data_IF_178857103135
#
_entry.id   IF_178857103135
#
_cell.length_a   1.000
_cell.length_b   1.000
_cell.length_c   1.000
_cell.angle_alpha   90.00
_cell.angle_beta   90.00
_cell.angle_gamma   90.00
#
_symmetry.space_group_name_H-M   'P 1'
#
loop_
_entity.id
_entity.type
_entity.pdbx_description
1 polymer ?
#
# COMPACT_ATOMS: atom_id res chain seq x y z
N UNK A 1 -4.97 -7.41 -13.83
CA UNK A 1 -5.88 -6.34 -13.41
C UNK A 1 -5.60 -5.54 -15.13
N UNK A 2 -5.83 -4.91 -15.76
CA UNK A 2 -6.06 -4.34 -17.26
C UNK A 2 -6.64 -3.21 -16.94
N UNK A 3 -6.21 -1.95 -17.12
CA UNK A 3 -5.98 -0.88 -17.30
C UNK A 3 -6.78 -0.55 -18.49
N UNK A 4 -8.09 -0.13 -18.83
CA UNK A 4 -8.65 -0.35 -20.38
C UNK A 4 -9.51 1.31 -20.32
N UNK A 5 -9.34 1.83 -21.48
CA UNK A 5 -10.25 2.98 -22.03
C UNK A 5 -11.47 2.31 -22.29
N UNK A 6 -12.35 2.74 -21.59
CA UNK A 6 -13.76 2.47 -21.80
C UNK A 6 -14.61 3.62 -22.70
N UNK A 7 -15.05 3.25 -23.88
CA UNK A 7 -16.09 4.26 -24.56
C UNK A 7 -17.25 4.31 -24.64
N UNK A 8 -18.56 5.13 -24.60
CA UNK A 8 -19.72 5.13 -25.05
C UNK A 8 -19.95 5.78 -26.35
N UNK A 9 -20.74 5.26 -27.23
CA UNK A 9 -20.92 5.70 -28.56
C UNK A 9 -21.89 5.31 -28.83
N UNK A 10 -22.88 6.36 -28.66
CA UNK A 10 -24.33 6.55 -28.53
C UNK A 10 -25.07 5.32 -28.26
N UNK A 11 -24.74 5.34 -26.62
CA UNK A 11 -25.27 4.00 -26.12
C UNK A 11 -26.51 4.13 -25.30
N UNK A 12 -27.59 3.45 -25.67
CA UNK A 12 -28.46 3.78 -24.96
C UNK A 12 -28.87 3.40 -23.77
N UNK A 13 -29.40 4.19 -22.67
CA UNK A 13 -29.03 3.52 -21.04
C UNK A 13 -30.55 2.89 -20.62
N UNK A 14 -31.17 2.76 -20.17
CA UNK A 14 -32.23 2.04 -20.08
C UNK A 14 -32.77 3.01 -18.57
N UNK A 15 -34.03 3.76 -18.73
CA UNK A 15 -34.32 4.45 -17.25
C UNK A 15 -33.73 3.33 -16.06
N UNK A 16 -34.31 2.36 -15.97
CA UNK A 16 -34.05 1.70 -15.14
C UNK A 16 -32.79 0.93 -14.67
N UNK A 17 -31.54 1.80 -15.51
CA UNK A 17 -29.81 1.71 -14.87
C UNK A 17 -29.83 2.88 -15.06
N UNK A 18 -30.74 4.00 -14.76
CA UNK A 18 -30.26 5.66 -13.89
C UNK A 18 -30.44 5.84 -12.68
N UNK A 19 -29.36 5.69 -12.06
CA UNK A 19 -29.49 6.26 -10.43
C UNK A 19 -29.51 7.56 -10.68
N UNK A 20 -28.52 8.43 -11.38
CA UNK A 20 -28.81 10.35 -11.16
C UNK A 20 -28.53 10.91 -12.66
N UNK A 21 -29.43 11.51 -12.97
CA UNK A 21 -30.22 12.48 -14.15
C UNK A 21 -29.91 14.04 -14.18
N UNK A 22 -29.16 14.18 -14.49
CA UNK A 22 -28.87 16.09 -14.31
C UNK A 22 -28.97 16.86 -13.17
N UNK A 23 -28.68 16.03 -11.92
CA UNK A 23 -28.67 16.77 -10.83
C UNK A 23 -27.48 16.60 -10.31
N UNK A 24 -26.66 17.50 -9.99
CA UNK A 24 -24.55 18.02 -9.70
C UNK A 24 -24.96 17.85 -8.14
N UNK A 25 -26.00 17.93 -7.05
CA UNK A 25 -26.05 18.11 -6.05
C UNK A 25 -25.68 16.79 -5.75
N UNK A 26 -26.99 15.28 -5.82
CA UNK A 26 -27.11 14.46 -6.02
C UNK A 26 -25.88 13.60 -6.46
N UNK A 27 -24.96 13.95 -7.49
CA UNK A 27 -23.53 13.49 -8.24
C UNK A 27 -22.74 13.76 -7.41
N UNK A 28 -22.64 14.93 -6.32
CA UNK A 28 -21.72 15.17 -6.25
C UNK A 28 -21.69 14.21 -4.40
N UNK A 29 -23.04 14.37 -4.36
CA UNK A 29 -22.86 14.01 -2.43
C UNK A 29 -23.02 12.21 -2.66
N UNK A 30 -23.28 11.73 -3.51
CA UNK A 30 -22.62 9.90 -3.94
C UNK A 30 -21.13 9.53 -2.76
N UNK A 31 -20.13 10.89 -3.13
CA UNK A 31 -18.81 10.41 -2.68
C UNK A 31 -19.01 11.25 -1.53
N UNK A 32 -19.75 11.86 -0.95
CA UNK A 32 -19.47 12.43 0.52
C UNK A 32 -20.18 12.00 1.49
N UNK A 33 -21.75 11.72 1.13
CA UNK A 33 -22.93 11.48 1.98
C UNK A 33 -23.08 9.98 2.23
N UNK A 34 -22.56 8.98 0.56
CA UNK A 34 -22.72 7.63 1.32
C UNK A 34 -20.97 7.08 1.31
N UNK A 35 -21.89 5.64 2.28
CA UNK A 35 -20.58 5.12 2.55
C UNK A 35 -20.01 4.60 1.56
N UNK A 36 -20.10 4.59 -0.06
CA UNK A 36 -19.46 3.93 -0.84
C UNK A 36 -18.03 4.22 -1.12
N UNK A 37 -17.65 5.81 -0.76
CA UNK A 37 -16.17 5.75 -0.71
C UNK A 37 -14.98 5.71 0.18
N UNK A 38 -15.56 5.30 1.51
CA UNK A 38 -15.11 5.04 2.72
C UNK A 38 -14.95 3.33 2.42
N UNK A 39 -16.55 2.29 2.33
CA UNK A 39 -16.50 1.36 1.94
C UNK A 39 -15.18 0.67 1.23
N UNK A 40 -15.33 1.24 -0.34
CA UNK A 40 -14.33 1.19 -1.16
C UNK A 40 -13.25 1.08 -0.65
N UNK A 41 -12.84 2.34 0.06
CA UNK A 41 -10.87 2.47 0.05
C UNK A 41 -10.68 1.46 1.51
N UNK A 42 -11.57 1.02 2.41
CA UNK A 42 -11.30 0.16 3.39
C UNK A 42 -10.88 -1.03 2.94
N UNK A 43 -11.81 -1.39 2.03
CA UNK A 43 -11.47 -2.71 1.08
C UNK A 43 -10.05 -2.89 0.45
N UNK A 44 -9.65 -1.60 -0.03
CA UNK A 44 -8.21 -1.38 -1.09
C UNK A 44 -7.31 -0.98 -0.04
N UNK A 45 -7.75 -1.03 1.44
CA UNK A 45 -6.23 -0.86 2.80
C UNK A 45 -6.01 -2.25 2.97
N UNK A 46 -7.44 -2.90 3.35
CA UNK A 46 -7.14 -4.46 3.87
C UNK A 46 -6.06 -5.25 2.52
N UNK A 47 -6.74 -5.05 1.10
CA UNK A 47 -5.31 -5.31 -0.09
C UNK A 47 -4.18 -4.99 -0.11
N UNK A 48 -4.36 -3.70 0.16
CA UNK A 48 -2.21 -3.08 0.45
C UNK A 48 -1.83 -3.92 1.92
N UNK A 49 -2.45 -3.95 2.82
CA UNK A 49 -1.73 -4.40 4.13
C UNK A 49 -1.72 -6.00 4.10
N UNK A 50 -2.46 -6.89 2.98
CA UNK A 50 -1.73 -8.16 2.52
C UNK A 50 -0.79 -8.02 1.39
N UNK A 51 -0.63 -7.21 0.51
CA UNK A 51 0.18 -7.08 -0.21
C UNK A 51 1.94 -6.43 0.25
N UNK A 52 1.39 -5.78 1.27
CA UNK A 52 2.92 -5.63 2.53
C UNK A 52 3.13 -6.63 3.42
N UNK A 53 2.47 -7.59 3.65
CA UNK A 53 2.89 -8.71 4.68
C UNK A 53 3.72 -9.71 3.00
N UNK A 54 3.31 -9.91 2.00
CA UNK A 54 3.53 -10.27 0.81
C UNK A 54 5.33 -9.99 0.53
N UNK A 55 5.35 -8.66 0.76
CA UNK A 55 6.65 -8.38 0.65
C UNK A 55 7.67 -8.65 1.85
N UNK A 56 7.14 -8.59 2.86
CA UNK A 56 8.04 -8.50 4.26
C UNK A 56 8.45 -10.25 4.13
N UNK A 57 7.66 -11.11 3.58
CA UNK A 57 7.97 -12.07 3.25
C UNK A 57 8.88 -12.86 2.52
N UNK A 58 9.01 -12.12 1.04
CA UNK A 58 10.03 -12.17 -0.12
C UNK A 58 11.46 -11.72 0.41
N UNK A 59 11.17 -10.47 1.37
CA UNK A 59 12.38 -9.75 1.73
C UNK A 59 13.00 -10.49 2.84
N UNK A 60 12.21 -11.37 3.94
CA UNK A 60 12.83 -12.14 4.83
C UNK A 60 13.31 -13.19 4.19
N UNK A 61 12.72 -13.93 3.25
CA UNK A 61 13.52 -15.21 2.12
C UNK A 61 14.98 -14.72 1.43
N UNK A 62 14.32 -14.02 0.80
CA UNK A 62 15.74 -13.72 0.27
C UNK A 62 17.39 -13.13 0.98
N UNK A 63 16.58 -12.71 2.19
CA UNK A 63 18.13 -12.54 3.05
C UNK A 63 18.28 -13.44 3.58
N UNK A 64 17.54 -14.61 3.93
CA UNK A 64 17.65 -15.79 4.59
C UNK A 64 18.55 -16.61 3.32
N UNK A 65 18.06 -17.10 1.65
CA UNK A 65 18.77 -17.32 1.09
C UNK A 65 19.88 -16.77 0.61
N UNK A 66 20.64 -15.72 0.80
CA UNK A 66 21.27 -14.79 0.56
C UNK A 66 22.80 -14.76 1.50
N UNK A 67 22.04 -15.65 2.71
CA UNK A 67 22.70 -15.97 3.93
C UNK A 67 23.20 -14.82 4.53
N UNK A 68 22.27 -13.59 4.51
CA UNK A 68 22.72 -12.06 4.99
C UNK A 68 21.82 -11.75 6.05
N UNK A 69 21.04 -12.62 6.84
CA UNK A 69 20.22 -12.41 7.78
C UNK A 69 20.84 -11.57 9.03
N UNK A 70 21.85 -12.09 9.63
CA UNK A 70 22.87 -11.49 10.86
C UNK A 70 23.51 -10.45 10.66
N UNK A 71 23.58 -9.69 8.92
CA UNK A 71 24.26 -8.35 8.79
C UNK A 71 23.35 -7.24 9.61
N UNK A 72 24.16 -6.28 10.47
CA UNK A 72 23.14 -5.51 11.48
C UNK A 72 22.39 -4.74 10.10
N UNK A 73 23.18 -4.32 9.02
CA UNK A 73 22.02 -3.26 8.22
C UNK A 73 20.93 -3.70 7.96
N UNK A 74 21.23 -5.42 7.36
CA UNK A 74 19.61 -6.06 6.29
C UNK A 74 18.57 -6.10 7.66
N UNK A 75 18.86 -6.30 8.81
CA UNK A 75 18.39 -6.20 9.90
C UNK A 75 17.07 -5.04 10.12
N UNK A 76 18.20 -3.71 10.30
CA UNK A 76 17.82 -2.33 10.25
C UNK A 76 16.73 -2.51 9.25
N UNK A 77 17.16 -2.64 7.89
CA UNK A 77 15.92 -2.53 7.11
C UNK A 77 14.92 -3.40 6.82
N UNK A 78 15.03 -4.50 7.39
CA UNK A 78 13.99 -5.61 7.76
C UNK A 78 13.06 -4.69 8.94
N UNK A 79 13.86 -3.98 9.72
CA UNK A 79 13.10 -3.49 11.10
C UNK A 79 12.07 -2.43 10.17
N UNK A 80 12.36 -1.30 9.42
CA UNK A 80 12.18 -0.44 9.04
C UNK A 80 10.88 -0.69 7.94
N UNK A 81 10.85 -1.76 7.10
CA UNK A 81 9.63 -2.65 6.19
C UNK A 81 8.74 -2.78 7.31
N UNK A 82 8.95 -3.63 8.21
CA UNK A 82 8.00 -4.32 9.10
C UNK A 82 7.63 -3.19 9.72
N UNK A 83 8.28 -1.98 10.46
CA UNK A 83 7.32 -0.91 11.04
C UNK A 83 6.23 -0.57 9.67
N UNK A 84 6.31 -0.08 8.54
CA UNK A 84 5.56 0.45 7.77
C UNK A 84 4.71 -1.03 7.62
N UNK A 85 4.97 -2.10 7.42
CA UNK A 85 3.62 -3.02 7.18
C UNK A 85 3.05 -3.50 8.67
N UNK A 86 3.48 -2.93 9.98
CA UNK A 86 2.51 -3.02 11.26
C UNK A 86 2.02 -1.80 10.91
N UNK A 87 2.38 -0.01 10.88
CA UNK A 87 1.89 0.72 11.03
C UNK A 87 0.15 0.61 9.95
N UNK A 88 0.40 0.32 8.55
CA UNK A 88 -0.52 -0.02 7.93
C UNK A 88 -1.63 -0.72 8.26
N UNK A 89 -1.05 -2.02 8.96
CA UNK A 89 -2.03 -3.03 9.25
C UNK A 89 -2.65 -2.46 10.63
N UNK A 90 -2.10 -1.52 11.49
CA UNK A 90 -3.07 -0.74 12.75
C UNK A 90 -4.11 -0.17 11.98
N UNK A 91 -3.38 0.69 11.33
CA UNK A 91 -4.52 1.83 10.72
C UNK A 91 -5.83 0.92 10.32
N UNK A 92 -5.35 -0.21 9.85
CA UNK A 92 -6.78 -1.16 9.00
C UNK A 92 -7.40 -1.52 10.38
N UNK A 93 -6.97 -1.72 11.45
CA UNK A 93 -7.27 -2.40 12.54
C UNK A 93 -8.26 -0.92 13.44
N UNK A 94 -7.79 0.02 13.30
CA UNK A 94 -8.56 1.27 13.46
C UNK A 94 -9.17 1.36 13.32
N UNK A 95 -9.33 1.21 12.23
CA UNK A 95 -10.78 1.62 11.38
C UNK A 95 -12.01 0.90 11.73
N UNK A 96 -11.47 -0.60 11.82
CA UNK A 96 -12.71 -1.63 12.44
C UNK A 96 -13.06 -1.07 13.75
N UNK A 97 -11.72 -0.76 15.10
CA UNK A 97 -12.39 -0.25 16.40
C UNK A 97 -13.14 1.12 16.14
N UNK A 98 -12.48 1.73 15.35
CA UNK A 98 -13.52 3.08 15.42
C UNK A 98 -14.65 3.21 14.53
N UNK A 99 -15.31 2.27 14.07
CA UNK A 99 -16.33 2.03 13.15
C UNK A 99 -17.23 3.09 13.84
N UNK A 100 -18.42 3.57 12.92
CA UNK A 100 -19.62 4.28 12.97
C UNK A 100 -21.09 3.75 12.64
N UNK A 101 -21.49 3.94 13.29
CA UNK A 101 -23.45 3.69 12.35
C UNK A 101 -24.22 5.04 12.19
N UNK A 102 -24.07 5.02 10.54
CA UNK A 102 -24.91 5.93 9.81
C UNK A 102 -26.09 5.78 10.14
N UNK A 103 -26.94 7.15 9.75
CA UNK A 103 -28.53 7.19 10.43
C UNK A 103 -29.25 6.27 9.79
N UNK A 104 -28.81 5.20 8.60
CA UNK A 104 -29.51 4.54 8.09
C UNK A 104 -29.11 2.77 8.71
N UNK A 105 -28.27 3.09 9.57
CA UNK A 105 -28.16 1.75 10.17
C UNK A 105 -27.30 0.59 9.76
N UNK A 106 -26.48 1.72 8.54
CA UNK A 106 -25.01 0.86 8.16
C UNK A 106 -24.08 1.10 9.31
N UNK A 107 -23.06 0.43 9.17
CA UNK A 107 -21.54 0.63 9.76
C UNK A 107 -20.55 0.71 9.01
N UNK A 108 -20.17 1.86 9.34
CA UNK A 108 -19.01 2.52 8.30
C UNK A 108 -17.33 2.50 9.29
N UNK A 109 -16.40 2.69 8.40
CA UNK A 109 -14.92 1.95 8.61
C UNK A 109 -14.27 3.54 9.74
N UNK A 110 -13.94 3.56 10.65
CA UNK A 110 -13.36 4.61 11.36
C UNK A 110 -12.68 5.88 10.23
N UNK A 111 -13.39 7.12 9.71
CA UNK A 111 -12.93 7.85 8.72
C UNK A 111 -11.47 8.33 9.02
N UNK A 112 -11.13 8.86 10.00
CA UNK A 112 -9.55 9.40 10.51
C UNK A 112 -8.58 7.96 10.40
N UNK A 113 -8.73 7.24 10.76
CA UNK A 113 -7.95 5.88 10.00
C UNK A 113 -7.65 5.43 8.78
N UNK A 114 -8.97 5.53 8.55
CA UNK A 114 -8.69 5.05 6.84
C UNK A 114 -8.40 6.70 5.96
N UNK A 115 -8.55 7.56 5.93
CA UNK A 115 -7.79 8.85 5.37
C UNK A 115 -6.48 8.96 5.63
N UNK A 116 -6.00 8.64 6.89
CA UNK A 116 -4.26 8.17 7.57
C UNK A 116 -3.99 7.08 6.56
N UNK A 117 -4.33 6.15 6.28
CA UNK A 117 -3.68 4.66 5.50
C UNK A 117 -3.69 5.15 4.09
N UNK A 118 -4.85 6.41 3.35
CA UNK A 118 -4.74 6.85 1.72
C UNK A 118 -3.75 7.34 1.98
N UNK A 119 -3.14 8.59 2.66
CA UNK A 119 -1.92 9.74 2.93
C UNK A 119 -1.00 8.72 2.42
N UNK A 120 -0.65 7.91 3.70
CA UNK A 120 0.54 7.20 4.19
C UNK A 120 0.76 6.17 2.97
N UNK A 121 0.27 5.36 2.29
CA UNK A 121 -0.06 4.62 1.17
C UNK A 121 1.40 4.54 0.14
N UNK A 122 1.21 6.33 -0.10
CA UNK A 122 1.77 6.83 -1.25
C UNK A 122 3.44 6.96 -0.76
N UNK A 123 3.64 7.21 0.11
CA UNK A 123 5.46 7.04 0.78
C UNK A 123 5.68 5.44 1.19
N UNK A 124 4.60 4.83 2.06
CA UNK A 124 5.19 3.60 2.44
C UNK A 124 5.37 2.48 1.39
N UNK A 125 4.54 2.20 0.45
CA UNK A 125 4.36 1.38 -0.87
C UNK A 125 6.02 1.93 -1.62
N UNK A 126 6.47 2.49 -2.43
CA UNK A 126 7.51 3.06 -2.70
C UNK A 126 8.83 2.60 -2.05
N UNK A 127 8.75 3.16 -0.26
CA UNK A 127 9.57 2.97 0.35
C UNK A 127 10.07 1.42 0.63
N UNK A 128 9.20 0.68 0.90
CA UNK A 128 9.07 -1.04 0.93
C UNK A 128 9.42 -1.54 -0.70
N UNK A 129 9.07 -0.65 -1.98
CA UNK A 129 9.88 -1.42 -2.78
C UNK A 129 11.44 -1.02 -3.13
N UNK A 130 11.80 0.24 -2.50
CA UNK A 130 13.20 0.50 -2.73
C UNK A 130 13.92 -0.15 -1.57
N UNK A 131 13.37 -0.94 0.13
CA UNK A 131 14.12 -1.91 1.00
C UNK A 131 14.13 -3.18 0.05
N UNK A 132 13.61 -3.24 -0.59
CA UNK A 132 12.74 -4.98 -1.66
C UNK A 132 13.74 -4.47 -2.30
N UNK A 133 14.73 -4.08 -3.19
CA UNK A 133 15.26 -3.83 -4.07
C UNK A 133 16.97 -4.01 -3.13
N UNK A 134 17.08 -3.34 -2.71
CA UNK A 134 18.80 -3.12 -1.57
C UNK A 134 18.68 -4.14 -1.12
N UNK A 135 17.71 -5.20 -0.46
CA UNK A 135 17.82 -6.58 -0.07
C UNK A 135 18.15 -7.87 -1.20
N UNK A 136 18.03 -7.26 -2.39
CA UNK A 136 18.14 -8.19 -3.62
C UNK A 136 19.51 -7.84 -4.71
N UNK A 137 20.08 -6.52 -4.34
CA UNK A 137 21.03 -6.20 -4.97
C UNK A 137 20.76 -6.50 -6.58
N UNK A 138 22.31 -6.81 -7.20
CA UNK A 138 22.16 -7.29 -8.17
C UNK A 138 21.66 -8.53 -8.71
N UNK A 139 21.45 -9.43 -7.66
CA UNK A 139 20.88 -10.40 -7.65
C UNK A 139 19.70 -10.71 -9.19
N UNK A 140 18.97 -10.02 -8.70
CA UNK A 140 17.63 -9.80 -9.32
C UNK A 140 17.62 -10.01 -10.93
N UNK A 141 18.98 -9.33 -11.27
CA UNK A 141 19.30 -8.90 -12.63
C UNK A 141 20.30 -10.06 -13.61
N UNK A 142 20.67 -10.99 -12.73
CA UNK A 142 21.61 -12.12 -12.75
C UNK A 142 20.61 -13.16 -13.07
N UNK A 143 19.57 -13.31 -13.69
CA UNK A 143 18.89 -14.41 -14.05
C UNK A 143 18.95 -14.82 -15.18
N UNK A 144 18.53 -16.88 -15.50
CA UNK A 144 18.19 -16.78 -16.82
C UNK A 144 16.77 -16.52 -17.37
N UNK A 145 17.40 -16.36 -18.61
CA UNK A 145 15.84 -15.47 -19.56
C UNK A 145 14.43 -16.15 -19.27
N UNK A 146 14.90 -17.37 -19.16
CA UNK A 146 13.68 -18.49 -19.31
C UNK A 146 13.85 -19.70 -18.26
N UNK A 147 12.78 -20.70 -18.01
CA UNK A 147 12.61 -22.03 -17.74
C UNK A 147 13.80 -22.79 -19.27
N UNK A 148 13.78 -22.44 -20.91
CA UNK A 148 14.77 -23.05 -21.49
C UNK A 148 15.77 -23.27 -21.00
N UNK A 149 16.36 -22.35 -20.52
CA UNK A 149 18.07 -22.62 -20.28
C UNK A 149 18.37 -23.32 -18.85
N UNK A 150 17.58 -24.22 -18.29
CA UNK A 150 17.23 -25.09 -17.25
C UNK A 150 17.33 -26.83 -17.68
N UNK A 151 16.78 -26.48 -19.02
CA UNK A 151 16.86 -27.63 -19.98
C UNK A 151 17.51 -27.84 -20.73
N UNK A 152 18.19 -26.98 -21.57
CA UNK A 152 19.05 -26.59 -22.26
C UNK A 152 20.43 -27.49 -21.89
N UNK A 153 21.04 -28.19 -22.82
CA UNK A 153 22.25 -29.52 -21.90
C UNK A 153 23.54 -28.08 -21.75
N UNK A 154 23.50 -27.06 -22.72
CA UNK A 154 24.62 -26.58 -22.76
C UNK A 154 24.57 -25.47 -21.45
N UNK A 155 23.58 -25.13 -21.23
CA UNK A 155 23.49 -23.59 -20.45
C UNK A 155 23.24 -24.35 -18.86
N UNK A 156 22.65 -25.56 -18.77
CA UNK A 156 21.96 -25.87 -17.24
C UNK A 156 23.29 -26.08 -16.55
N UNK A 157 24.22 -27.01 -16.91
CA UNK A 157 25.61 -26.88 -16.11
C UNK A 157 25.95 -25.59 -15.38
N UNK A 158 26.12 -25.00 -16.28
CA UNK A 158 26.92 -23.42 -15.73
C UNK A 158 25.43 -22.79 -14.50
N UNK A 159 24.40 -22.80 -14.89
CA UNK A 159 23.24 -22.16 -14.34
C UNK A 159 22.91 -23.01 -12.61
N UNK A 160 23.20 -24.45 -13.08
CA UNK A 160 23.30 -25.27 -11.30
C UNK A 160 24.40 -24.61 -10.38
N UNK A 161 25.63 -24.36 -11.58
CA UNK A 161 26.92 -24.10 -10.60
C UNK A 161 27.23 -23.17 -10.17
N UNK A 162 26.76 -21.91 -10.99
CA UNK A 162 27.22 -20.22 -10.77
C UNK A 162 25.89 -19.72 -10.39
N UNK A 163 24.83 -20.02 -10.62
CA UNK A 163 23.54 -19.50 -9.97
C UNK A 163 22.74 -19.81 -8.68
N UNK A 164 23.41 -20.69 -7.98
CA UNK A 164 23.49 -21.35 -7.03
C UNK A 164 22.93 -20.37 -5.45
N UNK A 165 22.69 -20.41 -4.43
CA UNK A 165 22.91 -19.73 -3.23
C UNK A 165 23.48 -20.63 -2.19
N UNK A 166 24.29 -20.58 -1.34
CA UNK A 166 24.85 -21.47 -0.22
C UNK A 166 24.15 -22.79 -0.01
N UNK A 167 23.19 -22.21 0.68
CA UNK A 167 22.07 -23.38 0.67
C UNK A 167 20.54 -23.96 0.16
N UNK A 168 20.75 -23.23 -0.75
CA UNK A 168 19.90 -23.24 -2.01
C UNK A 168 20.25 -23.53 -3.91
N UNK A 169 19.38 -24.57 -4.42
CA UNK A 169 19.66 -25.32 -5.59
C UNK A 169 19.32 -23.29 -6.10
N UNK A 170 20.06 -23.26 -7.71
CA UNK A 170 19.67 -22.43 -8.54
C UNK A 170 18.07 -22.35 -9.13
N UNK A 171 17.76 -23.55 -9.10
CA UNK A 171 15.92 -23.36 -9.48
C UNK A 171 15.36 -23.03 -8.17
N UNK A 172 15.54 -23.08 -6.94
CA UNK A 172 15.42 -22.14 -5.59
C UNK A 172 14.81 -20.87 -5.69
N UNK A 173 16.65 -20.47 -6.05
CA UNK A 173 16.96 -19.04 -6.24
C UNK A 173 16.26 -18.61 -7.65
N UNK A 174 16.48 -19.12 -8.32
CA UNK A 174 16.11 -18.07 -9.73
C UNK A 174 14.20 -18.17 -9.69
N UNK A 175 13.90 -18.83 -8.51
CA UNK A 175 11.79 -18.81 -8.82
C UNK A 175 12.20 -17.56 -7.77
N UNK A 176 12.57 -17.64 -6.68
CA UNK A 176 12.20 -16.66 -5.98
C UNK A 176 12.47 -15.03 -6.18
N UNK A 177 13.78 -14.99 -6.54
CA UNK A 177 14.09 -13.79 -7.65
C UNK A 177 13.31 -13.23 -8.74
N UNK A 178 12.85 -13.87 -9.38
CA UNK A 178 12.33 -13.90 -10.55
C UNK A 178 10.84 -13.45 -9.96
N UNK A 179 10.13 -14.08 -8.85
CA UNK A 179 9.03 -13.49 -7.97
C UNK A 179 8.96 -11.87 -7.51
N UNK A 180 10.75 -11.95 -6.73
CA UNK A 180 10.75 -10.30 -6.23
C UNK A 180 10.78 -9.53 -7.45
N UNK A 181 11.43 -9.80 -8.29
CA UNK A 181 11.26 -8.47 -9.63
C UNK A 181 10.13 -8.64 -10.23
N UNK A 182 8.71 -9.35 -10.44
CA UNK A 182 8.00 -9.30 -11.08
C UNK A 182 7.08 -8.23 -10.01
N UNK A 183 7.28 -8.34 -8.77
CA UNK A 183 6.75 -6.88 -7.91
C UNK A 183 7.60 -5.48 -7.57
N UNK A 184 8.51 -5.74 -8.16
CA UNK A 184 9.71 -4.10 -8.23
C UNK A 184 9.90 -3.63 -9.57
N UNK A 185 10.22 -4.73 -10.62
CA UNK A 185 11.31 -4.55 -11.84
C UNK A 185 10.49 -4.70 -12.79
N UNK A 186 9.79 -5.69 -13.07
CA UNK A 186 8.51 -5.58 -14.43
C UNK A 186 7.75 -4.60 -14.87
N UNK A 187 7.48 -4.70 -16.12
CA UNK A 187 6.14 -3.43 -16.22
C UNK A 187 4.91 -3.59 -15.00
N UNK A 188 4.37 -4.98 -15.22
CA UNK A 188 3.49 -5.06 -14.02
C UNK A 188 3.84 -3.98 -13.06
N UNK A 189 5.09 -4.79 -12.29
CA UNK A 189 6.09 -3.62 -10.94
C UNK A 189 5.69 -2.14 -11.21
N UNK A 190 6.02 -1.65 -12.04
CA UNK A 190 5.63 0.01 -12.67
C UNK A 190 4.30 0.14 -12.55
N UNK A 191 3.46 -0.62 -13.35
CA UNK A 191 1.91 -0.35 -13.17
C UNK A 191 1.46 0.05 -11.39
N UNK A 192 1.78 -1.27 -11.02
CA UNK A 192 1.30 -1.68 -9.55
C UNK A 192 2.15 -0.48 -8.27
N UNK A 193 3.30 0.16 -8.79
CA UNK A 193 3.88 1.79 -7.86
C UNK A 193 3.11 2.28 -8.40
N UNK A 194 2.91 2.74 -9.64
CA UNK A 194 1.84 3.94 -10.19
C UNK A 194 0.36 3.80 -9.76
N UNK A 195 -0.15 2.73 -9.60
CA UNK A 195 -1.48 2.31 -8.70
C UNK A 195 -1.59 2.82 -7.22
N UNK A 196 -0.45 2.10 -6.28
CA UNK A 196 -0.78 2.97 -5.24
C UNK A 196 -0.39 3.93 -4.80
N UNK A 197 0.06 4.87 -5.81
CA UNK A 197 0.88 5.98 -5.60
C UNK A 197 -0.37 7.03 -6.05
N UNK A 198 -1.51 6.65 -7.23
CA UNK A 198 -2.40 7.58 -7.34
C UNK A 198 -4.24 6.97 -7.59
N UNK A 199 -4.09 5.64 -6.84
CA UNK A 199 -5.34 4.92 -7.26
C UNK A 199 -6.59 5.62 -6.17
N UNK A 200 -6.48 6.52 -5.25
CA UNK A 200 -7.21 6.95 -4.37
C UNK A 200 -7.17 8.98 -5.24
N UNK A 201 -6.53 9.16 -6.28
CA UNK A 201 -6.73 10.03 -6.65
C UNK A 201 -5.48 10.69 -6.47
N UNK A 202 -5.24 11.81 -6.65
CA UNK A 202 -4.21 13.08 -6.69
C UNK A 202 -3.88 13.67 -5.47
N UNK A 203 -2.33 13.58 -4.51
CA UNK A 203 -2.02 13.69 -3.28
C UNK A 203 -2.97 14.94 -2.70
N UNK A 204 -2.84 15.98 -3.53
CA UNK A 204 -3.83 16.99 -2.63
C UNK A 204 -5.59 16.78 -2.41
N UNK A 205 -6.05 15.65 -3.13
CA UNK A 205 -7.50 15.60 -2.61
C UNK A 205 -7.28 14.70 -1.57
N UNK A 206 -6.67 13.65 -1.81
CA UNK A 206 -6.18 12.65 -0.40
C UNK A 206 -6.38 13.46 0.71
N UNK A 207 -4.98 14.32 0.83
CA UNK A 207 -4.89 14.96 2.05
C UNK A 207 -5.80 16.31 2.43
N UNK A 208 -6.81 16.82 1.60
CA UNK A 208 -7.25 17.42 1.54
C UNK A 208 -8.56 16.76 2.77
N UNK A 209 -8.70 15.52 1.89
CA UNK A 209 -10.11 14.73 2.67
C UNK A 209 -9.58 14.30 4.55
N UNK A 210 -7.94 13.65 4.38
CA UNK A 210 -8.01 13.76 5.57
C UNK A 210 -7.48 15.08 6.59
N UNK A 211 -7.46 16.36 6.26
CA UNK A 211 -7.63 17.55 6.40
C UNK A 211 -9.09 17.47 7.34
N UNK A 212 -10.31 17.22 6.60
CA UNK A 212 -11.40 16.87 7.18
C UNK A 212 -11.87 16.13 8.06
N UNK A 213 -11.27 15.17 8.22
CA UNK A 213 -11.31 14.11 9.01
C UNK A 213 -10.76 14.06 10.39
N UNK A 214 -9.76 14.86 10.25
CA UNK A 214 -8.70 14.61 11.71
C UNK A 214 -9.52 15.74 12.27
N UNK A 215 -9.79 15.03 13.52
CA UNK A 215 -10.61 16.15 14.85
C UNK A 215 -9.86 17.00 15.60
N UNK A 216 -9.66 18.16 14.89
CA UNK A 216 -8.90 19.26 15.75
C UNK A 216 -9.31 19.54 16.85
N UNK A 217 -10.80 19.46 16.70
CA UNK A 217 -11.05 19.84 18.10
C UNK A 217 -10.59 19.18 19.40
N UNK A 218 -10.19 17.72 19.33
CA UNK A 218 -9.53 16.88 20.54
C UNK A 218 -8.19 17.99 20.50
N UNK A 219 -7.33 18.34 19.56
CA UNK A 219 -6.38 19.24 19.90
C UNK A 219 -6.31 20.34 20.26
N UNK A 220 -7.20 20.83 19.52
CA UNK A 220 -7.08 22.25 20.60
C UNK A 220 -7.61 22.12 22.15
N UNK A 221 -8.18 21.22 22.25
CA UNK A 221 -8.64 21.30 23.86
C UNK A 221 -7.50 21.11 24.83
N UNK A 222 -6.59 20.24 23.84
CA UNK A 222 -4.97 20.49 24.74
C UNK A 222 -4.04 21.64 25.05
N UNK A 223 -4.43 22.54 23.75
CA UNK A 223 -3.62 24.01 23.22
C UNK A 223 -4.68 25.07 24.44
N UNK A 224 -5.35 24.89 24.32
CA UNK A 224 -6.67 25.91 25.25
C UNK A 224 -6.36 25.89 26.73
N UNK A 225 -6.22 24.46 27.32
CA UNK A 225 -6.00 24.08 28.48
C UNK A 225 -4.92 24.25 28.77
N UNK A 226 -3.45 24.52 27.88
CA UNK A 226 -2.41 25.09 27.97
C UNK A 226 -2.21 26.51 28.11
N UNK A 227 -2.84 26.77 27.16
CA UNK A 227 -3.15 28.50 27.20
C UNK A 227 -3.71 29.53 28.20
N UNK A 228 -4.69 28.63 28.86
CA UNK A 228 -5.59 28.82 30.02
C UNK A 228 -5.00 28.72 31.15
N UNK A 229 -3.47 28.64 31.49
CA UNK A 229 -2.66 28.03 32.60
C UNK A 229 -1.53 29.27 32.70
N UNK A 230 -2.00 30.21 31.41
CA UNK A 230 -0.91 31.65 31.71
C UNK A 230 -1.75 33.21 31.33
N UNK A 231 -1.17 34.16 31.75
CA UNK A 231 -1.96 35.04 31.12
C UNK A 231 -0.69 36.18 30.68
N UNK A 232 -0.99 37.12 30.94
CA UNK A 232 -0.42 38.79 30.58
C UNK A 232 0.59 39.05 32.21
N UNK A 233 -0.14 38.46 33.44
CA UNK A 233 0.10 38.90 34.73
C UNK A 233 0.86 37.71 35.29
N UNK A 234 1.09 35.88 34.71
CA UNK A 234 2.07 35.57 35.15
C UNK A 234 1.33 34.32 34.84
N UNK A 235 1.16 33.09 35.78
CA UNK A 235 0.58 31.40 35.83
C UNK A 235 -0.09 31.57 36.20
N UNK A 236 -1.88 31.40 35.44
CA UNK A 236 -2.82 31.41 36.56
C UNK A 236 -3.15 29.72 37.20
N UNK A 237 -3.27 29.73 38.33
CA UNK A 237 -3.52 28.98 39.83
C UNK A 237 -4.76 27.81 39.27
#
# INVERSE_FOLDING_TARGET
ETDSLIVFDDVFVPWEQVFVYKDIDTCRDQWWETPAHAMGNHQSQIRLVTKLRLMMGLARRVSEMNGVTQIAEVQTLLGEMGSYAAMMEGLVDAQIATCTTNENGYVEPGRQALYAAIVLQSKAYPRMLEYLRELCGGGVIQLPSSVTDFTNPETRIDIERYIQSPQYPATERVKLLKMIWELIGSEFAGRQEQYEKFYAGPPFVVKKRMAMEYNFNKSDKLVNAALAGYDLDGRCD
#
